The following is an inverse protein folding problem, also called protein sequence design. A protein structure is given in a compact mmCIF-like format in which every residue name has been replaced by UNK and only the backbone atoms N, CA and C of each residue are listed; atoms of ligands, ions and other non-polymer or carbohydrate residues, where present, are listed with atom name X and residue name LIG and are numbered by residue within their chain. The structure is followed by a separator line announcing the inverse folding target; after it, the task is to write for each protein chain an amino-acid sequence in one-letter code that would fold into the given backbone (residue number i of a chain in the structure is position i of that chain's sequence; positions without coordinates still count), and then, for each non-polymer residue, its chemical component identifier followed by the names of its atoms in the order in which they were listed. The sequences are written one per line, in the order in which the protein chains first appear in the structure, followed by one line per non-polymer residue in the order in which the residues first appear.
data_IF_356431511057
#
_entry.id   IF_356431511057
#
_cell.length_a   1.000
_cell.length_b   1.000
_cell.length_c   1.000
_cell.angle_alpha   90.00
_cell.angle_beta   90.00
_cell.angle_gamma   90.00
#
_symmetry.space_group_name_H-M   'P 1'
#
loop_
_entity.id
_entity.type
_entity.pdbx_description
1 polymer ?
#
# COMPACT_ATOMS: atom_id res chain seq x y z
N UNK A 1 6.85 16.51 -0.36
CA UNK A 1 6.19 17.73 -1.53
C UNK A 1 5.84 18.67 -0.88
N UNK A 2 6.09 20.18 -1.88
CA UNK A 2 5.34 21.20 -1.70
C UNK A 2 4.30 21.42 -2.30
N UNK A 3 3.34 21.76 -1.78
CA UNK A 3 2.06 22.15 -2.32
C UNK A 3 2.04 23.62 -2.54
N UNK A 4 1.65 23.87 -4.15
CA UNK A 4 1.39 25.96 -3.80
C UNK A 4 -0.20 25.87 -4.23
N UNK A 5 -1.02 26.65 -3.62
CA UNK A 5 -2.23 26.99 -3.68
C UNK A 5 -2.40 28.70 -3.61
N UNK A 6 -3.82 28.66 -4.32
CA UNK A 6 -4.26 30.21 -4.47
C UNK A 6 -5.49 29.67 -3.99
N UNK A 7 -6.26 30.72 -2.98
CA UNK A 7 -7.32 30.24 -2.15
C UNK A 7 -7.62 29.05 -1.83
N UNK A 8 -8.94 28.28 -2.52
CA UNK A 8 -9.04 27.02 -2.46
C UNK A 8 -8.34 26.03 -3.75
N UNK A 9 -7.32 26.41 -4.77
CA UNK A 9 -7.35 25.78 -5.91
C UNK A 9 -5.93 25.71 -5.49
N UNK A 10 -5.22 24.27 -5.79
CA UNK A 10 -3.97 23.94 -6.11
C UNK A 10 -3.35 23.90 -7.51
N UNK A 11 -2.33 25.01 -6.92
CA UNK A 11 -1.94 25.38 -8.31
C UNK A 11 -0.84 24.51 -9.19
N UNK A 12 0.14 23.90 -8.22
CA UNK A 12 1.15 22.97 -8.41
C UNK A 12 1.46 22.15 -7.71
N UNK A 13 2.24 20.91 -7.68
CA UNK A 13 3.20 20.12 -6.75
C UNK A 13 4.67 20.00 -7.03
N UNK A 14 5.30 20.26 -6.19
CA UNK A 14 6.94 20.73 -6.37
C UNK A 14 7.48 19.51 -5.54
N UNK A 15 8.88 19.24 -5.89
CA UNK A 15 9.30 18.29 -4.37
C UNK A 15 10.18 19.11 -3.49
N UNK A 16 10.18 18.39 -2.47
CA UNK A 16 11.31 19.14 -1.51
C UNK A 16 12.63 18.16 -1.57
N UNK A 17 13.63 18.80 -1.53
CA UNK A 17 14.98 18.68 -1.31
C UNK A 17 15.00 17.60 -0.12
N UNK A 18 15.57 16.31 -0.41
CA UNK A 18 15.96 15.34 0.52
C UNK A 18 16.91 14.39 -0.03
N UNK A 19 18.08 14.37 0.38
CA UNK A 19 19.31 13.84 -0.43
C UNK A 19 19.23 11.86 0.00
N UNK A 20 18.25 11.92 1.44
CA UNK A 20 18.09 10.91 1.85
C UNK A 20 16.94 9.90 0.93
N UNK A 21 15.99 10.39 0.23
CA UNK A 21 14.73 9.59 0.28
C UNK A 21 14.90 9.73 -1.38
N UNK A 22 14.17 11.72 -1.61
CA UNK A 22 14.15 11.96 -3.27
C UNK A 22 14.94 12.74 -3.97
N UNK A 23 15.90 13.16 -3.51
CA UNK A 23 17.17 14.18 -4.16
C UNK A 23 15.97 14.99 -4.24
N UNK A 24 16.00 15.78 -5.83
CA UNK A 24 15.08 17.10 -5.51
C UNK A 24 13.99 16.20 -6.68
N UNK A 25 13.66 15.29 -6.83
CA UNK A 25 13.00 14.61 -7.92
C UNK A 25 11.61 14.24 -6.94
N UNK A 26 10.24 14.30 -7.62
CA UNK A 26 8.85 13.57 -7.68
C UNK A 26 8.62 12.65 -9.11
N UNK A 27 8.22 11.58 -8.86
CA UNK A 27 7.13 11.43 -9.64
C UNK A 27 6.03 12.00 -10.56
N UNK A 28 5.82 11.77 -11.88
CA UNK A 28 4.95 12.15 -12.93
C UNK A 28 3.89 12.45 -12.34
N UNK A 29 3.35 11.13 -11.84
CA UNK A 29 2.30 10.91 -11.21
C UNK A 29 1.69 11.92 -9.78
N UNK A 30 2.67 12.39 -8.74
CA UNK A 30 2.73 13.41 -8.28
C UNK A 30 2.60 14.87 -8.72
N UNK A 31 3.47 14.67 -9.41
CA UNK A 31 3.46 16.26 -9.98
C UNK A 31 2.35 16.94 -10.77
N UNK A 32 1.40 15.52 -11.17
CA UNK A 32 0.24 16.25 -12.47
C UNK A 32 -0.66 15.54 -12.14
N UNK A 33 -1.39 14.53 -10.84
CA UNK A 33 -2.21 14.30 -10.69
C UNK A 33 -3.20 14.99 -9.94
N UNK A 34 -2.69 16.22 -9.18
CA UNK A 34 -3.20 17.18 -8.40
C UNK A 34 -4.91 17.84 -8.86
N UNK A 35 -5.45 17.79 -10.34
CA UNK A 35 -6.39 17.97 -10.69
C UNK A 35 -7.44 17.27 -10.71
N UNK A 36 -7.04 15.93 -10.39
CA UNK A 36 -8.26 14.47 -9.64
C UNK A 36 -8.60 15.19 -8.42
N UNK A 37 -8.08 16.02 -7.51
CA UNK A 37 -8.35 16.73 -6.06
C UNK A 37 -9.86 17.35 -6.22
N UNK A 38 -10.13 17.89 -7.13
CA UNK A 38 -11.06 18.60 -7.78
C UNK A 38 -12.29 17.77 -8.58
N UNK A 39 -12.22 16.86 -8.62
CA UNK A 39 -13.33 16.26 -9.58
C UNK A 39 -13.93 15.27 -8.83
N UNK A 40 -15.33 15.01 -9.20
CA UNK A 40 -16.29 14.41 -8.07
C UNK A 40 -15.76 13.94 -6.81
N UNK A 41 -15.93 14.69 -6.23
CA UNK A 41 -15.32 15.09 -4.29
C UNK A 41 -16.90 14.85 -3.90
N UNK A 42 -17.29 13.76 -2.75
CA UNK A 42 -17.92 13.76 -2.24
C UNK A 42 -18.61 14.78 -1.18
N UNK A 43 -19.37 15.71 -0.92
CA UNK A 43 -19.49 16.66 -0.48
C UNK A 43 -20.70 16.29 0.31
N UNK A 44 -21.49 15.81 0.42
CA UNK A 44 -22.84 15.37 0.80
C UNK A 44 -22.71 13.98 1.21
N UNK A 45 -24.07 13.77 2.44
CA UNK A 45 -24.72 12.40 2.89
C UNK A 45 -25.22 11.86 1.96
N UNK A 46 -25.39 10.63 1.61
CA UNK A 46 -26.14 9.96 0.60
C UNK A 46 -27.02 8.54 1.22
N UNK A 47 -28.27 8.14 1.09
CA UNK A 47 -28.27 7.40 1.15
C UNK A 47 -29.33 6.51 0.37
N UNK A 48 -28.84 5.22 -0.05
CA UNK A 48 -29.75 4.55 -1.07
C UNK A 48 -31.33 4.43 -0.50
N UNK A 49 -31.94 4.45 -1.86
CA UNK A 49 -33.56 3.97 -1.66
C UNK A 49 -33.86 3.01 -1.74
N UNK A 50 -35.13 2.79 -1.37
CA UNK A 50 -35.87 1.18 -1.83
C UNK A 50 -35.90 0.64 -3.42
N UNK A 51 -35.15 1.47 -3.97
CA UNK A 51 -35.21 1.46 -5.99
C UNK A 51 -33.87 1.99 -6.24
N UNK A 52 -33.21 1.86 -5.57
CA UNK A 52 -31.10 1.30 -5.74
C UNK A 52 -31.04 2.55 -5.84
N UNK A 53 -31.56 4.22 -5.97
CA UNK A 53 -31.03 5.29 -5.92
C UNK A 53 -30.89 6.14 -4.86
N UNK A 54 -28.94 6.53 -4.75
CA UNK A 54 -28.70 7.90 -3.92
C UNK A 54 -29.22 8.92 -3.62
N UNK A 55 -29.86 8.83 -2.50
CA UNK A 55 -30.23 10.40 -2.11
C UNK A 55 -29.89 11.34 -1.38
N UNK A 56 -29.87 12.14 -1.41
CA UNK A 56 -29.25 13.27 -0.84
C UNK A 56 -29.97 12.99 0.76
N UNK A 57 -29.14 12.85 2.19
CA UNK A 57 -29.64 12.78 3.21
C UNK A 57 -28.96 14.10 4.38
N UNK A 58 -29.52 14.62 5.32
CA UNK A 58 -28.93 14.68 6.09
C UNK A 58 -27.24 14.05 6.93
N UNK A 59 -26.83 14.70 7.67
CA UNK A 59 -25.41 13.87 8.51
C UNK A 59 -26.10 13.35 9.71
N UNK A 60 -27.15 13.42 10.46
CA UNK A 60 -28.02 12.88 11.42
C UNK A 60 -28.21 11.46 10.58
N UNK A 61 -29.35 11.86 10.04
CA UNK A 61 -30.13 10.84 9.39
C UNK A 61 -29.16 9.66 8.73
N UNK A 62 -27.47 9.76 8.16
CA UNK A 62 -26.63 8.96 7.85
C UNK A 62 -25.49 8.41 9.22
N UNK A 63 -25.55 9.42 10.33
CA UNK A 63 -25.04 9.19 11.58
C UNK A 63 -26.04 8.05 12.10
N UNK A 64 -27.25 8.38 12.21
CA UNK A 64 -28.30 7.17 13.19
C UNK A 64 -28.38 6.40 12.19
N UNK A 65 -28.64 6.13 11.03
CA UNK A 65 -28.61 4.60 10.13
C UNK A 65 -27.64 3.42 10.13
N UNK A 66 -26.45 4.45 10.38
CA UNK A 66 -24.96 4.01 11.03
C UNK A 66 -24.76 3.08 11.61
N UNK A 67 -25.05 3.77 12.97
CA UNK A 67 -25.22 3.21 14.78
C UNK A 67 -26.20 2.49 14.65
N UNK A 68 -27.23 2.76 14.04
CA UNK A 68 -28.05 1.28 14.48
C UNK A 68 -27.81 0.25 13.78
N UNK A 69 -27.29 0.22 12.66
CA UNK A 69 -26.50 -0.66 11.67
C UNK A 69 -25.31 -1.34 13.10
N UNK A 70 -24.31 -1.03 13.22
CA UNK A 70 -23.30 -1.09 13.82
C UNK A 70 -23.44 -1.78 15.13
N UNK A 71 -24.62 -1.46 15.67
CA UNK A 71 -25.29 -1.92 17.18
C UNK A 71 -25.88 -2.94 17.12
N UNK A 72 -26.53 -3.40 15.70
CA UNK A 72 -27.81 -4.80 16.05
C UNK A 72 -27.13 -5.87 14.90
N UNK A 73 -26.46 -5.38 14.07
CA UNK A 73 -25.82 -6.53 13.01
C UNK A 73 -24.60 -7.04 14.23
N UNK A 74 -24.76 -8.67 14.47
CA UNK A 74 -23.53 -9.25 15.03
C UNK A 74 -22.20 -9.12 15.00
N UNK A 75 -21.41 -8.60 15.69
CA UNK A 75 -19.54 -8.12 15.36
C UNK A 75 -19.06 -8.58 14.41
N UNK A 76 -19.26 -10.24 14.60
CA UNK A 76 -18.52 -11.49 13.87
C UNK A 76 -18.88 -11.17 12.18
N UNK A 77 -19.84 -10.87 12.22
CA UNK A 77 -20.83 -10.26 10.88
C UNK A 77 -20.64 -8.93 10.03
N UNK A 78 -19.65 -7.85 11.06
CA UNK A 78 -19.34 -6.92 10.46
C UNK A 78 -17.54 -6.89 10.06
N UNK A 79 -17.60 -6.91 8.67
CA UNK A 79 -15.97 -6.24 8.60
C UNK A 79 -16.00 -5.08 7.61
N UNK A 80 -14.79 -4.93 7.81
CA UNK A 80 -14.14 -3.14 7.68
C UNK A 80 -12.68 -3.19 6.65
N UNK A 81 -12.57 -2.15 5.82
CA UNK A 81 -11.26 -2.02 5.13
C UNK A 81 -11.60 -0.57 4.84
N UNK A 82 -9.95 -0.41 4.91
CA UNK A 82 -9.21 1.15 5.29
C UNK A 82 -8.48 1.24 3.67
N UNK A 83 -8.41 2.56 3.04
CA UNK A 83 -7.71 2.84 2.06
C UNK A 83 -6.47 3.20 1.82
N UNK A 84 -5.83 2.96 0.67
CA UNK A 84 -4.55 2.62 0.78
C UNK A 84 -3.73 4.19 0.74
N UNK A 85 -4.42 5.32 0.78
CA UNK A 85 -3.58 7.16 1.06
C UNK A 85 -4.38 7.22 2.34
N UNK A 86 -4.61 6.95 3.50
CA UNK A 86 -4.51 7.42 4.69
C UNK A 86 -3.86 7.48 5.71
N UNK A 87 -3.80 8.43 6.52
CA UNK A 87 -2.87 8.57 7.47
C UNK A 87 -3.08 8.16 8.76
N UNK A 88 -2.36 8.07 9.72
CA UNK A 88 -2.28 7.13 10.91
C UNK A 88 -2.90 7.75 12.25
N UNK A 89 -3.63 8.94 11.79
CA UNK A 89 -4.44 9.32 12.80
C UNK A 89 -5.93 8.67 12.87
N UNK A 90 -6.14 9.07 11.12
CA UNK A 90 -7.51 8.50 10.61
C UNK A 90 -8.02 6.89 10.64
N UNK A 91 -6.49 6.13 10.77
CA UNK A 91 -7.14 4.75 10.71
C UNK A 91 -6.68 4.35 12.49
N UNK A 92 -5.89 4.81 13.21
CA UNK A 92 -5.96 4.47 14.60
C UNK A 92 -7.45 4.99 15.62
N UNK A 93 -7.96 6.41 15.07
CA UNK A 93 -9.53 6.46 15.28
C UNK A 93 -10.46 5.42 14.90
N UNK A 94 -10.34 4.94 13.67
CA UNK A 94 -11.19 3.84 12.82
C UNK A 94 -11.05 2.44 13.90
N UNK A 95 -9.56 2.12 14.22
CA UNK A 95 -9.54 1.31 14.78
C UNK A 95 -10.21 1.10 16.20
N UNK A 96 -9.58 2.38 17.16
CA UNK A 96 -10.76 2.28 18.63
C UNK A 96 -11.84 2.17 17.81
N UNK A 97 -12.77 2.82 17.05
CA UNK A 97 -14.17 1.99 17.11
C UNK A 97 -15.00 1.23 17.29
N UNK A 98 -13.42 0.28 15.92
CA UNK A 98 -14.00 -1.26 15.75
C UNK A 98 -13.44 -1.60 17.48
N UNK A 99 -12.55 -1.82 17.35
CA UNK A 99 -11.93 -1.92 19.37
C UNK A 99 -12.77 -2.14 19.89
N UNK A 100 -13.72 -0.75 20.55
CA UNK A 100 -14.58 -1.05 20.92
C UNK A 100 -15.69 -1.20 21.03
N UNK A 101 -16.29 -1.76 19.50
CA UNK A 101 -17.54 -2.49 19.29
C UNK A 101 -17.44 -4.14 18.95
N UNK A 102 -15.84 -4.42 19.21
CA UNK A 102 -15.79 -6.02 19.22
C UNK A 102 -15.44 -5.75 17.78
N UNK A 103 -15.39 -5.59 16.84
CA UNK A 103 -14.96 -5.55 15.25
C UNK A 103 -13.97 -5.89 14.84
N UNK A 104 -13.67 -7.29 15.02
CA UNK A 104 -12.05 -8.02 14.78
C UNK A 104 -11.86 -8.80 13.42
N UNK A 105 -12.77 -8.22 12.51
CA UNK A 105 -12.59 -8.36 11.22
C UNK A 105 -12.45 -7.29 9.53
N UNK A 106 -10.92 -6.83 10.40
CA UNK A 106 -10.81 -5.53 9.48
C UNK A 106 -9.20 -5.46 8.87
N UNK A 107 -8.72 -5.32 7.58
CA UNK A 107 -7.60 -5.01 7.12
C UNK A 107 -7.10 -4.07 6.33
N UNK A 108 -5.79 -3.76 6.08
CA UNK A 108 -5.46 -2.36 5.55
C UNK A 108 -5.44 -3.16 3.83
N UNK A 109 -5.08 -4.24 3.82
CA UNK A 109 -4.94 -4.81 2.28
C UNK A 109 -5.89 -5.19 1.64
N UNK A 110 -6.15 -4.45 0.72
CA UNK A 110 -7.39 -4.65 -0.17
C UNK A 110 -6.92 -5.58 -1.25
N UNK A 111 -5.49 -5.69 -1.53
CA UNK A 111 -4.36 -6.74 -2.48
C UNK A 111 -4.13 -7.52 -2.12
N UNK A 112 -4.27 -7.78 -0.52
CA UNK A 112 -3.71 -9.16 -0.10
C UNK A 112 -2.31 -9.68 -0.14
N UNK A 113 -1.63 -8.32 0.14
CA UNK A 113 -0.08 -8.98 -0.06
C UNK A 113 0.33 -9.51 1.19
N UNK A 114 0.99 -10.22 1.26
CA UNK A 114 1.63 -11.30 2.74
C UNK A 114 2.57 -10.38 3.01
N UNK A 115 2.67 -10.44 4.73
CA UNK A 115 3.82 -10.22 5.77
C UNK A 115 3.71 -11.15 6.25
N UNK A 116 4.81 -10.91 7.49
CA UNK A 116 4.70 -11.67 8.96
C UNK A 116 3.86 -10.26 9.76
N UNK A 117 3.08 -10.69 10.48
CA UNK A 117 2.73 -10.02 11.65
C UNK A 117 3.57 -10.28 12.67
N UNK A 118 3.87 -8.95 13.14
CA UNK A 118 5.06 -8.62 14.51
C UNK A 118 5.99 -8.22 14.21
N UNK A 119 6.91 -8.83 12.84
CA UNK A 119 7.65 -8.81 12.04
C UNK A 119 8.00 -7.49 11.25
N UNK A 120 8.10 -6.28 11.86
CA UNK A 120 8.08 -4.60 11.23
C UNK A 120 9.31 -5.12 9.77
N UNK A 121 9.94 -5.62 9.73
CA UNK A 121 10.88 -5.85 8.92
C UNK A 121 10.50 -6.66 7.75
N UNK A 122 9.63 -7.34 7.96
CA UNK A 122 8.67 -8.22 6.86
C UNK A 122 7.61 -6.90 5.72
N UNK A 123 7.57 -5.76 6.26
CA UNK A 123 6.74 -5.06 5.07
C UNK A 123 7.54 -3.63 5.23
N UNK A 124 8.68 -3.19 5.43
CA UNK A 124 9.32 -1.98 5.12
C UNK A 124 10.85 -2.01 4.64
N UNK A 125 11.36 -1.29 3.88
CA UNK A 125 12.33 -1.03 3.54
C UNK A 125 13.26 -0.83 3.82
N UNK A 126 13.98 -2.42 4.44
CA UNK A 126 15.08 -2.32 5.61
C UNK A 126 16.59 -1.47 5.36
N UNK A 127 17.21 -1.32 4.40
CA UNK A 127 18.22 -1.40 4.04
C UNK A 127 18.44 0.39 4.49
N UNK A 128 17.08 1.33 4.31
CA UNK A 128 16.91 2.86 4.05
C UNK A 128 16.85 2.79 2.63
N UNK A 129 16.23 3.94 1.80
CA UNK A 129 16.44 4.62 0.93
C UNK A 129 17.67 5.00 0.13
N UNK A 130 18.19 5.68 0.85
CA UNK A 130 19.63 5.96 0.67
C UNK A 130 20.61 4.83 1.21
N UNK A 131 20.39 3.41 1.77
CA UNK A 131 21.13 2.24 1.62
C UNK A 131 21.24 1.42 -0.05
N UNK A 132 20.51 1.80 -0.86
CA UNK A 132 20.57 1.64 -2.59
C UNK A 132 22.11 2.08 -2.60
N UNK A 133 22.77 3.30 -2.43
CA UNK A 133 24.02 3.38 -2.79
C UNK A 133 25.09 3.00 -2.27
N UNK A 134 24.90 2.53 -0.99
CA UNK A 134 26.08 1.36 -0.27
C UNK A 134 25.86 -0.17 -0.86
N UNK A 135 24.62 -0.49 -2.00
CA UNK A 135 24.14 -1.77 -1.79
C UNK A 135 25.63 -2.52 -2.95
N UNK A 136 25.96 -3.46 -3.38
CA UNK A 136 27.10 -3.94 -4.37
C UNK A 136 26.46 -5.07 -5.43
N UNK A 137 24.66 -5.19 -5.16
CA UNK A 137 24.52 -5.93 -5.95
C UNK A 137 22.51 -5.91 -5.38
N UNK A 138 21.61 -5.65 -6.87
CA UNK A 138 20.55 -5.67 -6.52
C UNK A 138 19.39 -6.75 -7.30
N UNK A 139 18.90 -7.41 -6.41
CA UNK A 139 17.77 -8.66 -6.69
C UNK A 139 16.38 -8.05 -6.71
N UNK A 140 15.99 -7.57 -8.09
CA UNK A 140 14.46 -7.35 -8.07
C UNK A 140 13.58 -8.55 -8.36
N UNK A 141 12.27 -8.79 -7.24
CA UNK A 141 11.64 -9.70 -7.51
C UNK A 141 10.18 -9.61 -7.53
N UNK A 142 9.65 -9.99 -8.52
CA UNK A 142 8.50 -9.62 -8.79
C UNK A 142 7.82 -8.35 -8.60
N UNK A 143 8.83 -7.03 -9.76
CA UNK A 143 8.12 -5.61 -9.14
C UNK A 143 8.92 -5.18 -10.65
N UNK A 144 7.88 -3.92 -11.56
CA UNK A 144 8.10 -3.06 -12.21
C UNK A 144 8.64 -1.77 -11.28
N UNK A 145 9.85 -1.75 -11.25
CA UNK A 145 10.17 -0.83 -10.28
C UNK A 145 10.23 0.56 -10.91
N UNK A 146 10.20 1.14 -12.39
CA UNK A 146 10.49 2.01 -13.07
C UNK A 146 9.16 2.44 -12.86
N UNK A 147 7.82 1.64 -13.31
CA UNK A 147 6.44 2.19 -12.84
C UNK A 147 5.88 2.28 -11.03
N UNK A 148 6.31 1.30 -10.38
CA UNK A 148 5.81 0.92 -8.84
C UNK A 148 6.92 1.96 -8.11
N UNK A 149 7.76 2.02 -8.73
CA UNK A 149 9.19 2.83 -7.45
C UNK A 149 9.43 3.70 -8.42
N UNK A 150 9.21 5.05 -9.48
CA UNK A 150 10.09 5.46 -10.10
C UNK A 150 11.20 6.43 -9.71
N UNK A 151 11.70 6.80 -8.23
CA UNK A 151 12.54 7.94 -7.32
C UNK A 151 13.60 6.50 -7.23
N UNK A 152 13.08 5.33 -6.26
CA UNK A 152 14.16 4.35 -6.71
C UNK A 152 14.56 3.97 -7.47
N UNK A 153 13.72 3.69 -8.94
CA UNK A 153 14.31 3.37 -10.14
C UNK A 153 15.34 3.92 -11.04
N UNK A 154 15.32 5.91 -10.21
CA UNK A 154 16.67 6.75 -10.56
C UNK A 154 17.45 6.11 -9.84
N UNK A 155 17.78 5.90 -8.73
CA UNK A 155 18.85 6.23 -7.89
C UNK A 155 19.60 4.59 -7.82
N UNK A 156 18.58 3.26 -8.00
CA UNK A 156 19.01 2.30 -9.00
C UNK A 156 20.17 2.79 -9.96
N UNK A 157 19.13 3.57 -11.48
CA UNK A 157 19.61 4.02 -12.20
C UNK A 157 21.66 4.47 -12.04
N UNK A 158 21.16 5.83 -11.17
CA UNK A 158 22.26 6.82 -10.89
C UNK A 158 23.78 5.56 -10.26
N UNK A 159 23.20 4.71 -9.38
CA UNK A 159 24.06 3.65 -8.85
C UNK A 159 24.69 2.94 -10.04
N UNK A 160 24.27 2.30 -10.91
CA UNK A 160 24.44 1.60 -11.81
C UNK A 160 25.41 2.14 -13.39
N UNK A 161 25.07 3.37 -12.95
CA UNK A 161 25.80 4.15 -14.41
C UNK A 161 26.86 4.90 -13.65
N UNK A 162 27.18 5.15 -12.51
CA UNK A 162 28.29 5.64 -11.93
C UNK A 162 29.59 5.00 -10.83
N UNK A 163 29.25 3.87 -10.99
CA UNK A 163 29.62 2.72 -10.29
C UNK A 163 31.23 2.12 -11.03
N UNK A 164 32.68 2.71 -11.24
CA UNK A 164 33.74 2.15 -11.50
C UNK A 164 33.44 0.71 -11.74
N UNK A 165 33.32 -0.13 -10.84
CA UNK A 165 32.80 -1.49 -10.96
C UNK A 165 31.56 -1.87 -11.28
N UNK A 166 30.72 -3.55 -12.04
CA UNK A 166 29.81 -3.17 -12.66
C UNK A 166 28.84 -3.67 -11.53
N UNK A 167 28.14 -2.97 -11.24
CA UNK A 167 26.49 -2.96 -10.50
C UNK A 167 25.83 -4.17 -11.02
N UNK A 168 25.82 -5.62 -10.80
CA UNK A 168 24.71 -6.30 -11.32
C UNK A 168 23.43 -6.15 -10.96
N UNK A 169 22.41 -6.39 -11.59
CA UNK A 169 20.93 -6.35 -11.62
C UNK A 169 20.34 -7.17 -11.74
N UNK A 170 20.03 -8.07 -10.84
CA UNK A 170 19.58 -9.55 -11.62
C UNK A 170 17.32 -9.38 -11.13
N UNK A 171 16.62 -9.62 -12.19
CA UNK A 171 15.30 -9.67 -12.41
C UNK A 171 14.74 -11.13 -11.90
N UNK A 172 13.54 -11.02 -11.40
CA UNK A 172 12.92 -12.28 -11.62
C UNK A 172 11.48 -12.06 -11.10
N UNK A 173 10.78 -11.71 -12.64
CA UNK A 173 9.17 -11.00 -12.84
C UNK A 173 8.90 -11.34 -14.23
N UNK A 174 7.83 -10.28 -14.81
CA UNK A 174 7.75 -10.13 -15.84
C UNK A 174 9.17 -8.81 -15.93
N UNK A 175 9.38 -9.51 -17.65
CA UNK A 175 10.12 -8.57 -18.42
C UNK A 175 9.88 -7.01 -18.81
N UNK A 176 10.44 -6.16 -18.91
CA UNK A 176 9.75 -4.57 -19.02
C UNK A 176 10.88 -4.17 -19.48
N UNK A 177 11.04 -2.88 -20.15
CA UNK A 177 11.98 -1.96 -20.04
C UNK A 177 12.46 -0.95 -19.33
N UNK A 178 13.97 -1.36 -18.81
CA UNK A 178 14.55 -0.51 -18.27
C UNK A 178 15.29 0.60 -18.84
N UNK A 179 15.58 1.46 -17.84
CA UNK A 179 17.10 2.82 -18.23
C UNK A 179 18.48 2.44 -18.02
N UNK A 180 18.01 1.29 -17.20
CA UNK A 180 19.53 0.13 -16.80
C UNK A 180 19.61 -1.34 -17.34
N UNK A 181 20.91 -1.45 -17.79
CA UNK A 181 21.08 -3.33 -17.91
C UNK A 181 20.65 -3.65 -16.49
N UNK A 182 19.64 -4.81 -17.00
CA UNK A 182 19.14 -6.04 -16.14
C UNK A 182 19.59 -7.10 -17.03
N UNK A 183 19.98 -8.16 -15.59
CA UNK A 183 20.07 -9.71 -15.80
C UNK A 183 18.82 -10.54 -15.87
N UNK A 184 17.82 -10.78 -16.78
CA UNK A 184 16.93 -11.39 -16.08
C UNK A 184 17.23 -13.47 -16.32
N UNK A 185 16.49 -13.30 -15.14
CA UNK A 185 16.42 -14.77 -14.28
C UNK A 185 15.39 -15.77 -14.46
N UNK A 186 14.35 -15.21 -14.83
CA UNK A 186 13.22 -15.76 -15.42
C UNK A 186 11.44 -15.39 -14.96
N UNK A 187 10.45 -15.79 -15.16
CA UNK A 187 9.39 -14.96 -15.09
C UNK A 187 8.68 -15.92 -13.68
N UNK A 188 9.01 -16.78 -13.37
CA UNK A 188 8.18 -18.41 -12.61
C UNK A 188 9.41 -18.18 -11.57
N UNK A 189 8.57 -18.23 -9.90
CA UNK A 189 9.00 -18.57 -8.62
C UNK A 189 10.32 -19.18 -8.57
N UNK A 190 9.68 -20.59 -9.27
CA UNK A 190 11.31 -21.64 -9.57
C UNK A 190 12.99 -20.53 -10.02
N UNK A 191 12.67 -19.36 -10.59
CA UNK A 191 14.24 -19.06 -11.11
C UNK A 191 14.53 -18.73 -9.82
N UNK A 192 14.23 -18.38 -8.13
CA UNK A 192 15.21 -18.05 -7.25
C UNK A 192 16.06 -19.24 -7.19
N UNK A 193 15.79 -20.76 -7.40
CA UNK A 193 16.71 -21.29 -7.42
C UNK A 193 17.78 -20.81 -8.26
N UNK A 194 18.16 -20.86 -9.34
CA UNK A 194 19.07 -20.31 -10.03
C UNK A 194 20.20 -19.25 -9.02
N UNK A 195 19.53 -18.29 -7.80
CA UNK A 195 20.54 -18.04 -6.86
C UNK A 195 20.63 -18.84 -6.04
N UNK A 196 19.69 -19.56 -4.99
CA UNK A 196 20.27 -20.78 -4.11
C UNK A 196 21.03 -21.87 -4.55
N UNK A 197 21.26 -22.36 -5.55
CA UNK A 197 22.02 -23.14 -5.74
C UNK A 197 22.58 -23.18 -7.14
N UNK A 198 21.62 -22.50 -8.32
CA UNK A 198 22.27 -22.63 -9.23
C UNK A 198 23.38 -21.88 -9.74
N UNK A 199 23.83 -21.43 -11.19
CA UNK A 199 25.00 -21.08 -11.78
C UNK A 199 24.87 -19.26 -11.69
N UNK A 200 23.78 -18.13 -10.90
CA UNK A 200 23.53 -17.08 -10.77
C UNK A 200 24.08 -16.54 -8.83
N UNK A 201 24.29 -17.73 -8.45
CA UNK A 201 24.81 -17.74 -7.10
C UNK A 201 26.21 -16.79 -7.07
N UNK A 202 26.84 -17.10 -7.97
CA UNK A 202 28.35 -16.10 -8.18
C UNK A 202 28.25 -14.77 -7.69
N UNK A 203 27.10 -14.50 -8.26
CA UNK A 203 26.52 -12.80 -7.56
C UNK A 203 26.27 -12.33 -6.69
N UNK A 204 25.96 -13.68 -5.78
CA UNK A 204 25.57 -13.36 -4.28
C UNK A 204 26.46 -13.68 -3.43
N UNK A 205 27.41 -14.94 -3.86
CA UNK A 205 28.91 -15.16 -3.32
C UNK A 205 30.16 -14.39 -3.14
N UNK A 206 29.88 -13.32 -4.24
CA UNK A 206 30.69 -11.88 -4.29
C UNK A 206 30.39 -10.68 -3.71
N UNK A 207 29.01 -10.58 -3.45
CA UNK A 207 28.63 -9.46 -2.90
C UNK A 207 28.53 -9.34 -1.20
N UNK A 208 29.11 -8.17 -0.65
CA UNK A 208 28.87 -8.21 0.62
C UNK A 208 27.94 -7.54 1.11
N UNK A 209 26.99 -6.42 0.56
CA UNK A 209 25.78 -6.10 0.47
C UNK A 209 24.56 -6.26 -0.57
N UNK A 210 24.36 -7.38 -0.13
CA UNK A 210 22.85 -7.28 -1.20
C UNK A 210 21.80 -6.30 -1.04
N UNK A 211 21.36 -5.95 -2.47
CA UNK A 211 19.96 -5.41 -2.31
C UNK A 211 18.69 -6.45 -2.80
N UNK A 212 17.93 -7.08 -2.11
CA UNK A 212 16.91 -7.64 -2.38
C UNK A 212 15.71 -6.04 -2.40
N UNK A 213 14.70 -6.54 -3.39
CA UNK A 213 13.12 -5.84 -3.38
C UNK A 213 12.26 -6.79 -3.68
N UNK A 214 11.46 -7.09 -2.78
CA UNK A 214 10.24 -7.64 -3.58
C UNK A 214 8.91 -6.94 -3.58
N UNK A 215 8.15 -7.10 -4.78
CA UNK A 215 7.32 -6.14 -4.89
C UNK A 215 5.78 -6.46 -4.96
N UNK A 216 5.16 -5.89 -5.09
CA UNK A 216 3.28 -6.41 -4.98
C UNK A 216 3.12 -7.49 -6.00
N UNK A 217 4.22 -7.78 -7.08
CA UNK A 217 3.69 -8.52 -8.33
C UNK A 217 4.13 -10.00 -7.54
N UNK A 218 5.25 -9.70 -6.52
CA UNK A 218 5.47 -11.78 -6.12
C UNK A 218 4.14 -11.21 -4.84
N UNK A 219 4.56 -10.47 -3.83
CA UNK A 219 3.08 -10.89 -2.31
C UNK A 219 2.03 -10.80 -2.69
N UNK A 220 1.72 -10.22 -3.63
CA UNK A 220 -0.07 -10.43 -3.86
C UNK A 220 -0.36 -11.80 -4.34
N UNK A 221 0.23 -12.68 -4.57
CA UNK A 221 0.46 -14.58 -5.41
C UNK A 221 -0.57 -15.20 -4.13
N UNK A 222 -0.98 -15.84 -4.50
CA UNK A 222 -1.74 -16.89 -3.88
C UNK A 222 -0.20 -18.30 -3.15
N UNK A 223 0.86 -18.22 -4.04
CA UNK A 223 2.27 -18.42 -3.38
C UNK A 223 3.41 -17.55 -2.56
N UNK A 224 2.80 -16.36 -2.34
CA UNK A 224 3.59 -15.31 -1.99
C UNK A 224 4.47 -16.02 -0.68
N UNK A 225 3.39 -16.72 0.30
CA UNK A 225 4.37 -17.06 1.89
C UNK A 225 5.61 -17.32 1.43
N UNK A 226 5.84 -18.98 0.43
CA UNK A 226 6.74 -19.51 -0.31
C UNK A 226 7.82 -18.53 -1.04
N UNK A 227 7.54 -17.74 -1.88
CA UNK A 227 8.41 -16.95 -2.37
C UNK A 227 9.21 -15.92 -1.57
N UNK A 228 8.41 -15.43 -0.24
CA UNK A 228 8.72 -14.47 0.42
C UNK A 228 9.55 -15.28 1.38
N UNK A 229 9.67 -16.52 1.93
CA UNK A 229 10.35 -17.15 2.75
C UNK A 229 11.53 -17.61 1.76
N UNK A 230 11.41 -18.15 0.67
CA UNK A 230 12.57 -18.79 0.06
C UNK A 230 13.67 -17.35 -0.32
N UNK A 231 12.98 -16.33 -0.62
CA UNK A 231 13.54 -15.35 -0.63
C UNK A 231 14.62 -14.60 0.41
N UNK A 232 14.18 -14.65 1.26
CA UNK A 232 14.51 -14.40 2.68
C UNK A 232 15.56 -15.01 2.84
N UNK A 233 15.46 -16.84 2.86
CA UNK A 233 16.64 -18.14 3.00
C UNK A 233 18.02 -17.89 1.99
N UNK A 234 17.23 -17.29 0.76
CA UNK A 234 18.45 -16.83 -0.23
C UNK A 234 19.50 -15.46 0.51
N UNK A 235 18.44 -14.70 0.91
CA UNK A 235 19.42 -13.44 1.41
C UNK A 235 19.99 -14.08 2.48
N UNK A 236 19.50 -14.13 3.62
CA UNK A 236 20.03 -14.71 5.21
C UNK A 236 21.08 -15.80 4.29
N UNK A 237 21.35 -17.18 3.62
CA UNK A 237 22.21 -18.02 3.75
C UNK A 237 23.60 -16.81 2.98
N UNK A 238 23.24 -15.84 2.05
CA UNK A 238 24.56 -15.40 1.32
C UNK A 238 24.89 -14.12 2.12
N UNK A 239 23.90 -13.38 2.86
CA UNK A 239 24.30 -11.94 3.72
C UNK A 239 25.42 -12.53 4.70
N UNK A 240 26.34 -11.52 4.26
CA UNK A 240 27.69 -11.11 5.52
C UNK A 240 28.22 -10.27 6.38
N UNK A 241 27.47 -9.08 6.06
CA UNK A 241 27.94 -7.91 7.05
C UNK A 241 26.21 -8.29 7.84
N UNK A 242 26.53 -7.95 9.11
CA UNK A 242 25.69 -7.88 9.83
C UNK A 242 25.20 -6.79 10.38
N UNK A 243 25.40 -5.75 9.81
CA UNK A 243 24.83 -4.63 10.49
C UNK A 243 24.58 -4.13 8.65
N UNK A 244 23.88 -5.03 7.75
CA UNK A 244 23.30 -4.44 6.46
C UNK A 244 21.95 -5.50 6.43
N UNK A 245 21.09 -4.90 6.85
CA UNK A 245 19.64 -5.50 5.83
C UNK A 245 19.46 -4.85 4.84
N UNK A 246 19.90 -5.94 3.92
CA UNK A 246 19.20 -5.36 2.65
C UNK A 246 17.62 -6.23 1.79
N UNK A 247 17.20 -6.91 2.97
CA UNK A 247 15.92 -8.13 2.08
C UNK A 247 14.69 -6.70 2.55
N UNK A 248 14.17 -6.12 1.53
CA UNK A 248 13.17 -5.19 1.29
C UNK A 248 12.07 -5.06 0.86
N UNK A 249 11.06 -4.83 1.11
CA UNK A 249 9.57 -4.98 0.56
C UNK A 249 9.34 -3.65 0.23
N UNK A 250 8.66 -3.77 -1.14
CA UNK A 250 8.45 -2.17 -2.29
C UNK A 250 7.05 -2.52 -1.62
N UNK A 251 6.67 -1.44 -1.37
CA UNK A 251 4.99 -1.03 -0.20
C UNK A 251 4.71 0.15 -1.43
N UNK A 252 3.62 0.60 -2.24
CA UNK A 252 3.48 0.72 -3.18
C UNK A 252 2.25 2.19 -2.83
N UNK A 253 1.64 1.92 -1.93
CA UNK A 253 0.25 2.68 -0.73
C UNK A 253 1.39 3.53 0.26
N UNK A 254 0.77 4.96 0.27
CA UNK A 254 1.44 5.78 1.28
C UNK A 254 0.98 5.63 2.49
N UNK A 255 -0.27 5.10 2.53
CA UNK A 255 -0.90 4.74 3.96
C UNK A 255 -0.50 3.50 4.46
N UNK A 256 -0.27 2.73 3.74
CA UNK A 256 0.34 1.20 4.30
C UNK A 256 0.89 1.01 5.40
N UNK A 257 2.02 1.09 5.35
CA UNK A 257 3.09 0.81 6.73
C UNK A 257 2.31 1.25 7.77
N UNK A 258 2.18 2.90 7.99
CA UNK A 258 1.44 3.13 8.97
C UNK A 258 0.14 2.53 9.40
N UNK A 259 -0.73 1.92 8.64
CA UNK A 259 -1.93 0.96 8.78
C UNK A 259 -1.34 -0.20 9.60
N UNK A 260 -0.20 -0.67 8.64
CA UNK A 260 0.76 -2.08 9.43
C UNK A 260 0.82 -2.03 11.01
N UNK A 261 2.23 -0.97 11.19
CA UNK A 261 2.13 -0.02 12.00
C UNK A 261 0.96 0.05 13.38
N UNK A 262 0.14 0.35 13.20
CA UNK A 262 -0.84 0.69 13.58
C UNK A 262 -1.54 -0.69 14.31
N UNK A 263 -1.04 -1.87 13.40
CA UNK A 263 -2.07 -3.46 13.83
C UNK A 263 -3.35 -3.17 13.12
N UNK A 264 -3.85 -2.56 11.99
CA UNK A 264 -4.72 -2.89 11.34
C UNK A 264 -4.78 -3.80 10.28
N UNK A 265 -4.58 -5.08 11.06
CA UNK A 265 -4.89 -6.04 9.69
C UNK A 265 -5.56 -7.34 11.03
N UNK A 266 -6.33 -8.46 10.55
CA UNK A 266 -6.84 -9.50 11.49
C UNK A 266 -5.66 -10.57 11.59
N UNK A 267 -5.28 -10.52 13.05
CA UNK A 267 -4.10 -11.62 13.08
C UNK A 267 -5.11 -13.13 13.02
N UNK A 268 -6.06 -13.37 13.40
CA UNK A 268 -6.58 -14.49 13.34
C UNK A 268 -7.08 -15.38 11.78
N UNK A 269 -7.20 -14.40 10.56
CA UNK A 269 -7.34 -14.53 9.56
C UNK A 269 -6.52 -14.83 8.63
N UNK A 270 -4.97 -14.48 8.73
CA UNK A 270 -3.78 -14.42 8.23
C UNK A 270 -3.38 -15.87 7.52
N UNK A 271 -4.07 -16.96 8.30
CA UNK A 271 -3.67 -18.36 7.69
C UNK A 271 -3.73 -18.65 6.59
N UNK A 272 -5.46 -18.83 6.23
CA UNK A 272 -6.27 -19.60 5.20
C UNK A 272 -7.30 -18.90 4.08
N UNK A 273 -7.61 -17.97 4.37
CA UNK A 273 -8.64 -17.23 3.63
C UNK A 273 -8.57 -15.39 3.92
N UNK A 274 -8.39 -15.04 2.91
CA UNK A 274 -8.00 -13.34 3.14
C UNK A 274 -9.71 -12.63 3.66
N UNK A 275 -9.28 -11.45 4.00
CA UNK A 275 -10.78 -11.06 4.39
C UNK A 275 -11.45 -10.61 3.09
N UNK A 276 -10.72 -9.96 2.59
CA UNK A 276 -11.12 -9.82 0.36
C UNK A 276 -12.12 -11.32 -0.01
N UNK A 277 -11.66 -12.06 -0.07
CA UNK A 277 -12.69 -13.63 -0.21
C UNK A 277 -13.67 -13.80 0.71
N UNK A 278 -13.34 -13.39 2.02
CA UNK A 278 -14.44 -13.93 2.69
C UNK A 278 -15.44 -13.21 2.44
N UNK A 279 -15.48 -11.68 2.02
CA UNK A 279 -16.14 -10.88 1.73
C UNK A 279 -16.78 -11.15 0.70
N UNK A 280 -15.89 -11.37 -0.69
CA UNK A 280 -17.07 -11.83 -1.88
C UNK A 280 -17.80 -13.13 -1.79
N UNK A 281 -17.11 -14.46 -0.66
CA UNK A 281 -18.06 -15.61 -0.38
C UNK A 281 -19.43 -15.50 0.41
N UNK A 282 -19.66 -13.68 0.84
CA UNK A 282 -20.86 -14.08 1.71
C UNK A 282 -21.09 -13.80 3.10
N UNK A 283 -19.72 -13.80 3.55
CA UNK A 283 -19.45 -14.21 5.33
C UNK A 283 -20.20 -13.16 5.98
N UNK A 284 -20.02 -11.78 5.59
CA UNK A 284 -20.49 -10.33 6.57
C UNK A 284 -21.75 -9.94 5.82
N UNK A 285 -22.19 -9.47 6.81
CA UNK A 285 -23.67 -9.15 6.21
C UNK A 285 -23.29 -7.36 6.61
N UNK A 286 -22.82 -6.41 7.07
CA UNK A 286 -22.37 -5.22 7.11
C UNK A 286 -20.96 -4.96 6.63
N UNK A 287 -20.36 -4.49 5.45
CA UNK A 287 -18.84 -3.71 5.15
C UNK A 287 -18.89 -2.56 5.30
N UNK A 288 -17.80 -2.05 6.11
CA UNK A 288 -17.40 -0.39 6.34
C UNK A 288 -16.37 -0.33 5.76
N UNK A 289 -16.12 0.76 4.60
CA UNK A 289 -14.65 0.95 3.63
C UNK A 289 -14.80 2.02 3.89
N UNK A 290 -13.39 2.47 4.29
CA UNK A 290 -13.19 4.13 5.15
C UNK A 290 -12.10 4.03 3.77
N UNK A 291 -12.15 5.08 2.77
CA UNK A 291 -11.74 5.30 1.79
C UNK A 291 -10.73 4.16 0.47
N UNK A 292 -11.92 3.29 1.05
CA UNK A 292 -11.16 1.64 0.05
C UNK A 292 -11.96 1.11 -0.60
N UNK A 293 -11.72 1.67 -1.84
CA UNK A 293 -12.56 1.60 -3.15
C UNK A 293 -11.76 0.87 -4.47
N UNK A 294 -10.42 -0.04 -4.37
CA UNK A 294 -9.63 -0.48 -5.00
C UNK A 294 -10.06 -2.39 -5.11
N UNK A 295 -11.36 -2.29 -4.56
CA UNK A 295 -11.55 -3.77 -4.12
C UNK A 295 -13.01 -4.08 -5.80
N UNK A 296 -13.01 -5.71 -6.15
CA UNK A 296 -13.96 -5.34 -7.06
C UNK A 296 -15.48 -5.03 -5.83
N UNK A 297 -16.09 -4.38 -6.61
CA UNK A 297 -17.42 -3.91 -5.80
C UNK A 297 -18.08 -5.48 -6.36
N UNK A 298 -18.11 -5.74 -7.50
CA UNK A 298 -18.96 -6.52 -8.14
C UNK A 298 -19.18 -7.55 -7.52
N UNK A 299 -18.37 -7.83 -7.05
CA UNK A 299 -18.19 -9.72 -6.28
C UNK A 299 -18.58 -9.52 -4.69
N UNK A 300 -19.26 -8.03 -4.07
CA UNK A 300 -19.54 -7.97 -2.79
C UNK A 300 -21.11 -8.23 -3.13
N UNK A 301 -21.55 -9.15 -2.10
CA UNK A 301 -23.01 -10.10 -2.57
C UNK A 301 -24.23 -8.96 -2.16
N UNK A 302 -25.20 -8.78 -2.87
CA UNK A 302 -26.55 -7.81 -2.67
C UNK A 302 -26.64 -8.06 -1.19
N UNK A 303 -26.75 -8.76 -0.61
CA UNK A 303 -27.30 -8.80 0.85
C UNK A 303 -26.27 -8.03 1.81
N UNK A 304 -25.19 -7.96 1.43
CA UNK A 304 -24.69 -6.56 2.49
C UNK A 304 -24.24 -6.03 2.48
N UNK A 305 -24.89 -5.05 3.43
CA UNK A 305 -24.97 -3.45 3.85
C UNK A 305 -23.34 -2.96 3.39
N UNK A 306 -23.75 -2.26 2.82
CA UNK A 306 -22.34 -1.22 2.71
C UNK A 306 -22.32 -0.06 3.19
N UNK A 307 -21.22 0.82 4.31
CA UNK A 307 -21.13 1.96 4.43
C UNK A 307 -20.17 2.47 3.71
N UNK A 308 -19.59 3.03 2.62
CA UNK A 308 -18.61 3.96 2.30
C UNK A 308 -18.32 5.18 2.63
N UNK A 309 -17.18 5.38 3.10
CA UNK A 309 -16.85 7.01 3.86
C UNK A 309 -15.66 7.65 3.04
N UNK A 310 -15.24 8.35 2.32
CA UNK A 310 -14.60 8.12 1.40
C UNK A 310 -14.22 10.37 0.69
N UNK A 311 -13.25 10.33 0.31
CA UNK A 311 -13.29 11.88 -0.44
C UNK A 311 -13.92 11.73 -1.93
N UNK A 312 -13.91 10.83 -2.25
CA UNK A 312 -14.15 11.03 -4.16
C UNK A 312 -15.12 9.89 -4.23
N UNK A 313 -16.24 10.15 -5.41
CA UNK A 313 -17.22 9.43 -5.79
C UNK A 313 -16.56 8.04 -7.00
N UNK A 314 -16.01 7.16 -6.66
CA UNK A 314 -15.69 6.02 -7.30
C UNK A 314 -16.61 4.91 -7.01
N UNK A 315 -16.06 3.44 -7.61
CA UNK A 315 -16.52 2.52 -7.28
C UNK A 315 -17.28 2.05 -6.18
N UNK A 316 -16.73 2.18 -5.07
CA UNK A 316 -17.50 1.82 -4.21
C UNK A 316 -18.92 2.90 -3.81
N UNK A 317 -19.05 4.18 -4.02
CA UNK A 317 -20.37 4.69 -3.96
C UNK A 317 -21.40 4.36 -4.90
N UNK A 318 -20.93 3.09 -5.92
CA UNK A 318 -21.51 2.25 -6.83
C UNK A 318 -22.60 1.57 -6.36
N UNK A 319 -21.70 0.64 -5.53
CA UNK A 319 -22.31 0.04 -3.66
C UNK A 319 -22.80 0.11 -2.54
N UNK A 320 -22.49 1.45 -2.49
CA UNK A 320 -22.43 1.79 -0.99
C UNK A 320 -24.11 1.99 -0.96
N UNK A 321 -24.68 1.76 0.46
CA UNK A 321 -26.12 1.83 1.07
C UNK A 321 -26.00 3.30 1.95
N UNK A 322 -24.86 3.33 2.21
CA UNK A 322 -24.96 4.82 3.09
C UNK A 322 -23.28 5.72 2.64
N UNK A 323 -23.40 7.16 1.94
CA UNK A 323 -22.43 7.65 1.66
C UNK A 323 -21.93 8.68 2.83
N UNK A 324 -20.46 8.56 3.17
CA UNK A 324 -20.06 9.93 4.20
C UNK A 324 -18.95 10.35 3.14
N UNK A 325 -18.98 11.83 3.77
CA UNK A 325 -18.05 12.54 2.82
C UNK A 325 -16.79 12.18 3.82
N UNK A 326 -15.71 12.72 3.47
CA UNK A 326 -14.39 13.21 4.57
C UNK A 326 -13.42 13.81 3.37
N UNK A 327 -12.36 14.29 4.44
CA UNK A 327 -11.38 15.49 4.09
C UNK A 327 -10.34 14.20 3.06
N UNK A 328 -9.94 14.65 1.57
CA UNK A 328 -8.59 14.11 1.53
C UNK A 328 -7.53 15.29 1.83
N UNK A 329 -6.36 14.31 1.68
CA UNK A 329 -5.04 14.60 2.11
C UNK A 329 -4.22 15.67 2.41
N UNK A 330 -4.69 16.83 1.31
CA UNK A 330 -4.69 18.51 1.41
C UNK A 330 -5.65 19.21 1.86
N UNK A 331 -6.27 18.95 2.66
CA UNK A 331 -7.86 19.52 3.62
C UNK A 331 -7.58 18.43 4.99
N UNK A 332 -6.54 18.33 5.14
CA UNK A 332 -6.41 17.63 6.28
C UNK A 332 -4.78 17.39 6.99
N UNK A 333 -4.43 17.94 8.41
CA UNK A 333 -3.15 17.67 8.73
C UNK A 333 -3.25 15.90 9.00
N UNK A 334 -2.07 15.22 8.97
CA UNK A 334 -1.62 14.37 9.40
C UNK A 334 -0.48 13.74 9.18
N UNK A 335 0.08 12.01 9.85
CA UNK A 335 0.73 11.59 9.76
C UNK A 335 0.78 10.12 8.93
N UNK A 336 1.68 10.04 8.06
CA UNK A 336 2.22 9.12 7.00
C UNK A 336 3.47 8.55 7.09
N UNK A 337 3.55 6.94 6.81
CA UNK A 337 4.65 6.66 7.82
C UNK A 337 5.77 6.05 6.26
N UNK A 338 6.16 6.83 5.49
CA UNK A 338 6.66 6.68 4.17
C UNK A 338 7.39 4.71 4.56
N UNK A 339 7.76 4.28 3.17
CA UNK A 339 8.16 2.89 2.71
C UNK A 339 9.47 2.57 3.85
N UNK A 340 10.32 3.25 3.88
CA UNK A 340 11.45 3.20 4.93
C UNK A 340 11.37 2.60 6.40
N UNK A 341 9.72 3.15 6.59
CA UNK A 341 9.14 3.08 8.35
C UNK A 341 9.24 4.32 9.04
N UNK A 342 10.09 5.86 8.37
CA UNK A 342 9.93 6.88 8.79
C UNK A 342 8.31 8.00 8.53
N UNK A 343 8.25 8.16 10.10
CA UNK A 343 6.93 8.94 10.26
C UNK A 343 7.25 10.62 9.42
N UNK A 344 6.26 11.15 8.92
CA UNK A 344 6.55 12.45 8.04
C UNK A 344 5.09 12.47 8.36
N UNK A 345 4.87 14.33 8.58
CA UNK A 345 3.66 15.62 8.49
C UNK A 345 3.49 15.82 7.56
N UNK A 346 2.51 15.63 7.12
CA UNK A 346 1.38 16.12 5.94
C UNK A 346 0.62 17.25 6.46
N UNK A 347 0.85 18.79 5.84
CA UNK A 347 0.00 19.80 6.36
C UNK A 347 -1.01 20.03 5.39
N UNK A 348 -2.14 20.67 6.54
CA UNK A 348 -3.46 21.08 5.62
C UNK A 348 -2.91 22.02 4.54
N UNK A 349 -3.42 22.23 3.04
CA UNK A 349 -3.21 23.32 2.57
C UNK A 349 -4.47 23.96 1.96
N UNK A 350 -5.36 23.60 1.87
CA UNK A 350 -6.96 24.11 2.36
C UNK A 350 -8.12 23.77 2.89
N UNK A 351 -8.66 24.15 3.20
CA UNK A 351 -10.06 23.49 3.75
C UNK A 351 -11.00 23.19 3.32
N UNK A 352 -11.27 22.11 3.91
CA UNK A 352 -12.38 20.74 2.77
C UNK A 352 -13.94 21.53 1.76
#
# INVERSE_FOLDING_TARGET
IRIDSKGDKIMRVLPRINEDINEEWISDKTRFAYDGLNYQRIDRFYLRDKKSKLCECTEDEALNLIKNKLLTVNSSKIASLVGNSLDCETVFSFKILLDKLNINNYDCRQDNSYFIPEERSSYIFNSTISGIDDSDLCVLIGTDIKKEAPILSSRIRQKSNNSDTKYPILRIGESHKTNFNVIDLGTKPKSLNLLFNGKEKKYLEKSNKPLFILGQGALCRSDSEHIFNFAKQIYEKYSKDQDWNGFNILQTYSGRVGALDLGFYNKKNLDKTSLIQQIYNGKFDLLYLLSADEIDIEKIPNKTFVIYQGHHGDQAVKRADVVVPTSCFTEKEGIYVNLEGRPQISRQVKMP
#
